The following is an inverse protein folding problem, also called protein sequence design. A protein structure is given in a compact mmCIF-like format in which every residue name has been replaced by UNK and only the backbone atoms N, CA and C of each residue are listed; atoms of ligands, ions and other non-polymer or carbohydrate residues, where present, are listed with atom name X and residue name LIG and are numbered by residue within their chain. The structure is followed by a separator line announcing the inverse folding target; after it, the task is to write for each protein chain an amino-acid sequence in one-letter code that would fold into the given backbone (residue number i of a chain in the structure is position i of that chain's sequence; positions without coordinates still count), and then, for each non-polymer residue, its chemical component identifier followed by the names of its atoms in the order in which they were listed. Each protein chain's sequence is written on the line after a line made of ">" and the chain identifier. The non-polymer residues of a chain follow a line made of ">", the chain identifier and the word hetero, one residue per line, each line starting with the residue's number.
data_IF_775560873971
#
_entry.id   IF_775560873971
#
_cell.length_a   1.000
_cell.length_b   1.000
_cell.length_c   1.000
_cell.angle_alpha   90.00
_cell.angle_beta   90.00
_cell.angle_gamma   90.00
#
_symmetry.space_group_name_H-M   'P 1'
#
loop_
_entity.id
_entity.type
_entity.pdbx_description
1 polymer ?
#
# COMPACT_ATOMS: atom_id res chain seq x y z
N UNK A 1 2.36 24.64 -7.55
CA UNK A 1 1.50 22.80 -7.77
C UNK A 1 2.26 21.93 -6.97
N UNK A 2 3.63 22.08 -7.38
CA UNK A 2 4.63 20.58 -7.17
C UNK A 2 4.32 20.91 -5.38
N UNK A 3 4.24 21.50 -4.62
CA UNK A 3 4.31 22.19 -2.81
C UNK A 3 3.15 21.14 -2.67
N UNK A 4 1.80 21.33 -3.02
CA UNK A 4 0.89 19.95 -2.82
C UNK A 4 0.80 19.10 -3.49
N UNK A 5 1.02 18.88 -3.99
CA UNK A 5 1.63 17.36 -4.69
C UNK A 5 2.68 16.86 -3.63
N UNK A 6 3.79 17.46 -2.79
CA UNK A 6 4.67 16.88 -1.86
C UNK A 6 3.87 16.57 -0.81
N UNK A 7 2.95 17.63 -0.31
CA UNK A 7 2.06 17.49 0.82
C UNK A 7 1.58 16.16 1.05
N UNK A 8 0.90 16.17 -0.63
CA UNK A 8 0.01 14.85 -0.95
C UNK A 8 0.95 13.67 -0.68
N UNK A 9 1.99 13.73 -1.10
CA UNK A 9 2.85 12.48 -1.09
C UNK A 9 3.34 12.18 0.18
N UNK A 10 3.72 12.78 1.07
CA UNK A 10 3.98 13.08 2.64
C UNK A 10 2.83 12.33 3.45
N UNK A 11 1.26 12.94 3.13
CA UNK A 11 0.27 12.83 3.78
C UNK A 11 0.17 10.96 3.18
N UNK A 12 0.04 10.51 2.14
CA UNK A 12 -0.22 9.36 1.47
C UNK A 12 0.56 8.05 2.18
N UNK A 13 2.43 8.58 2.14
CA UNK A 13 2.90 7.28 2.07
C UNK A 13 3.40 6.98 3.57
N UNK A 14 2.41 8.06 4.79
CA UNK A 14 2.61 8.23 6.10
C UNK A 14 2.10 6.55 6.48
N UNK A 15 1.01 6.01 6.03
CA UNK A 15 0.43 5.31 6.17
C UNK A 15 1.11 3.61 6.12
N UNK A 16 1.73 4.07 4.85
CA UNK A 16 2.52 2.54 4.29
C UNK A 16 3.88 2.48 4.60
N UNK A 17 4.62 3.48 4.81
CA UNK A 17 5.63 3.42 6.05
C UNK A 17 5.67 2.78 7.41
N UNK A 18 4.22 3.42 7.89
CA UNK A 18 4.51 2.74 8.90
C UNK A 18 3.59 1.49 9.22
N UNK A 19 2.79 1.20 8.17
CA UNK A 19 2.57 -0.24 7.73
C UNK A 19 3.91 -1.10 7.59
N UNK A 20 4.70 -0.40 6.78
CA UNK A 20 6.04 -1.11 6.57
C UNK A 20 7.09 -1.73 7.74
N UNK A 21 6.70 -0.51 9.04
CA UNK A 21 7.87 -1.19 10.32
C UNK A 21 6.91 -2.30 10.91
N UNK A 22 5.60 -2.44 10.93
CA UNK A 22 4.65 -3.25 11.60
C UNK A 22 5.09 -4.77 10.70
N UNK A 23 5.05 -4.81 9.37
CA UNK A 23 5.46 -6.32 8.35
C UNK A 23 6.40 -6.49 8.61
N UNK A 24 7.61 -5.62 8.80
CA UNK A 24 8.78 -6.49 8.81
C UNK A 24 9.68 -6.69 10.27
N UNK A 25 8.84 -5.99 11.42
CA UNK A 25 9.14 -5.94 12.68
C UNK A 25 8.29 -6.90 13.22
N UNK A 26 6.93 -7.51 13.03
CA UNK A 26 6.00 -8.22 13.46
C UNK A 26 5.30 -8.75 12.49
N UNK A 27 6.59 -9.45 11.58
CA UNK A 27 5.71 -10.49 10.21
C UNK A 27 5.30 -11.79 10.87
N UNK A 28 5.91 -12.34 12.35
CA UNK A 28 5.53 -13.73 12.47
C UNK A 28 4.09 -13.23 13.19
N UNK A 29 3.69 -12.48 14.04
CA UNK A 29 1.90 -12.47 14.51
C UNK A 29 1.11 -11.98 13.22
N UNK A 30 2.02 -10.82 12.21
CA UNK A 30 1.27 -10.48 11.18
C UNK A 30 0.68 -11.97 10.29
N UNK A 31 1.78 -12.26 10.20
CA UNK A 31 1.69 -13.56 9.21
C UNK A 31 0.63 -14.76 9.74
N UNK A 32 0.47 -15.08 11.40
CA UNK A 32 -0.19 -15.45 11.61
C UNK A 32 -1.61 -15.38 11.59
N UNK A 33 -2.19 -13.82 11.52
CA UNK A 33 -3.11 -13.76 11.28
C UNK A 33 -3.55 -13.43 9.39
N UNK A 34 -2.48 -13.21 8.48
CA UNK A 34 -2.60 -13.44 7.13
C UNK A 34 -2.96 -15.40 6.92
N UNK A 35 -2.03 -16.16 7.52
CA UNK A 35 -2.59 -17.31 7.78
C UNK A 35 -3.97 -18.03 7.74
N UNK A 36 -4.86 -17.11 9.01
CA UNK A 36 -6.01 -17.47 9.13
C UNK A 36 -6.68 -16.72 8.21
N UNK A 37 -6.49 -16.17 7.06
CA UNK A 37 -7.35 -15.61 5.86
C UNK A 37 -6.83 -16.14 4.90
N UNK A 38 -5.84 -17.41 5.10
CA UNK A 38 -5.55 -18.48 4.10
C UNK A 38 -4.60 -17.99 3.28
N UNK A 39 -4.01 -17.00 3.21
CA UNK A 39 -2.64 -16.59 2.79
C UNK A 39 -1.61 -17.74 2.50
N UNK A 40 -1.27 -17.94 0.94
CA UNK A 40 -0.41 -19.23 1.72
C UNK A 40 0.95 -18.41 1.50
N UNK A 41 2.06 -19.58 2.70
CA UNK A 41 3.15 -18.76 3.20
C UNK A 41 3.54 -17.49 3.81
N UNK A 42 2.95 -17.58 4.47
CA UNK A 42 2.23 -16.15 5.21
C UNK A 42 3.09 -15.16 5.96
N UNK A 43 3.88 -15.29 6.55
CA UNK A 43 4.95 -15.11 7.02
C UNK A 43 6.07 -14.31 6.19
N UNK A 44 5.92 -15.22 5.58
CA UNK A 44 6.93 -14.51 4.27
C UNK A 44 5.92 -13.62 3.25
N UNK A 45 4.81 -14.18 3.10
CA UNK A 45 4.13 -12.96 2.35
C UNK A 45 4.30 -11.81 3.38
N UNK A 46 4.34 -11.83 4.33
CA UNK A 46 4.05 -10.94 5.36
C UNK A 46 5.52 -10.07 5.15
N UNK A 47 6.65 -10.35 5.49
CA UNK A 47 8.29 -9.52 4.80
C UNK A 47 8.04 -9.29 3.53
N UNK A 48 7.93 -9.78 2.33
CA UNK A 48 7.80 -9.38 1.10
C UNK A 48 7.04 -8.34 0.53
N UNK A 49 5.89 -8.26 1.32
CA UNK A 49 5.10 -6.69 1.04
C UNK A 49 5.23 -6.10 1.71
N UNK A 50 5.91 -6.05 3.31
CA UNK A 50 6.54 -5.57 3.99
C UNK A 50 7.72 -4.64 3.29
N UNK A 51 8.50 -5.58 2.50
CA UNK A 51 9.91 -4.75 1.46
C UNK A 51 9.11 -3.98 0.51
N UNK A 52 8.29 -4.60 -0.39
CA UNK A 52 7.57 -3.76 -0.94
C UNK A 52 6.61 -2.46 -1.34
N UNK A 53 6.16 -2.43 0.20
CA UNK A 53 5.64 -0.91 0.84
C UNK A 53 6.49 -0.23 1.38
N UNK A 54 7.67 -0.90 1.43
CA UNK A 54 8.25 -0.21 1.95
C UNK A 54 9.23 0.84 0.94
N UNK A 55 9.91 0.05 -0.03
CA UNK A 55 10.46 0.45 -1.34
C UNK A 55 9.45 1.42 -1.66
N UNK A 56 8.12 0.98 -2.24
CA UNK A 56 6.88 2.13 -2.75
C UNK A 56 6.82 3.20 -1.96
N UNK A 57 6.82 3.35 -0.93
CA UNK A 57 6.24 4.34 0.41
C UNK A 57 7.44 5.60 -0.52
N UNK A 58 8.89 4.71 0.23
CA UNK A 58 10.23 5.76 -0.13
C UNK A 58 10.27 6.27 -1.64
N UNK A 59 9.78 5.79 -2.49
CA UNK A 59 10.20 6.00 -3.69
C UNK A 59 8.78 7.15 -4.28
N UNK A 60 7.75 7.09 -4.08
CA UNK A 60 6.99 8.18 -3.67
C UNK A 60 7.10 9.25 -2.92
N UNK A 61 7.62 9.40 -1.97
CA UNK A 61 8.23 10.00 -0.58
C UNK A 61 9.21 11.18 -1.77
N UNK A 62 10.48 10.55 -1.85
CA UNK A 62 11.09 11.47 -2.58
C UNK A 62 11.40 11.06 -3.93
N UNK A 63 10.18 10.79 -4.41
CA UNK A 63 10.47 10.72 -5.97
C UNK A 63 11.56 10.87 -7.06
N UNK A 64 12.10 9.12 -6.05
CA UNK A 64 12.47 8.62 -6.96
C UNK A 64 12.02 7.40 -7.55
N UNK A 65 11.90 7.80 -8.81
CA UNK A 65 10.91 7.19 -9.75
C UNK A 65 9.65 6.72 -9.19
N UNK A 66 8.89 7.77 -8.75
CA UNK A 66 7.76 7.62 -8.43
C UNK A 66 6.51 7.11 -8.60
N UNK A 67 6.48 6.76 -10.08
CA UNK A 67 6.13 6.11 -11.02
C UNK A 67 5.76 4.43 -10.68
N UNK A 68 7.03 3.98 -10.72
CA UNK A 68 6.77 2.77 -10.01
C UNK A 68 7.33 2.43 -8.61
N UNK A 69 7.22 3.20 -7.77
CA UNK A 69 6.57 3.31 -6.77
C UNK A 69 5.24 3.14 -6.65
N UNK A 70 4.75 3.85 -7.13
CA UNK A 70 3.12 3.86 -7.29
C UNK A 70 2.87 2.99 -7.11
N UNK A 71 3.19 2.35 -8.43
CA UNK A 71 2.74 0.92 -8.96
C UNK A 71 2.93 -0.44 -7.59
N UNK A 72 3.98 -0.13 -7.06
CA UNK A 72 4.41 -1.10 -6.19
C UNK A 72 3.37 -1.21 -4.74
N UNK A 73 3.07 0.31 -4.72
CA UNK A 73 1.90 0.36 -3.57
C UNK A 73 0.50 -0.41 -4.37
N UNK A 74 0.15 -0.32 -5.62
CA UNK A 74 -0.78 -0.91 -6.69
C UNK A 74 -1.18 -2.48 -5.76
N UNK A 75 0.19 -2.65 -6.26
CA UNK A 75 0.55 -4.06 -6.30
C UNK A 75 0.10 -5.07 -5.12
N UNK A 76 0.77 -4.15 -3.79
CA UNK A 76 0.33 -4.45 -2.42
C UNK A 76 -1.52 -4.51 -2.25
N UNK A 77 -2.05 -3.23 -2.53
CA UNK A 77 -3.24 -2.86 -1.80
C UNK A 77 -4.26 -3.94 -2.40
N UNK A 78 -4.64 -4.02 -3.95
CA UNK A 78 -5.02 -4.71 -4.60
C UNK A 78 -5.54 -6.60 -3.95
N UNK A 79 -4.07 -7.20 -4.09
CA UNK A 79 -4.21 -8.09 -3.30
C UNK A 79 -4.84 -8.68 -1.97
N UNK A 80 -4.25 -7.61 -1.22
CA UNK A 80 -4.41 -7.16 0.00
C UNK A 80 -6.01 -7.40 0.70
N UNK A 81 -6.53 -6.26 -0.24
CA UNK A 81 -8.03 -5.65 -0.45
C UNK A 81 -8.82 -7.28 -0.44
N UNK A 82 -8.12 -8.32 -1.30
CA UNK A 82 -8.69 -9.37 -1.86
C UNK A 82 -9.00 -10.22 -1.04
N UNK A 83 -7.51 -11.10 -0.63
CA UNK A 83 -6.92 -11.83 0.45
C UNK A 83 -7.40 -11.57 1.95
N UNK A 84 -6.69 -10.43 2.21
CA UNK A 84 -7.03 -9.81 3.83
C UNK A 84 -8.58 -9.59 3.95
N UNK A 85 -9.16 -8.64 3.34
CA UNK A 85 -10.47 -8.06 3.62
C UNK A 85 -11.60 -8.57 2.94
N UNK A 86 -11.92 -9.93 2.61
CA UNK A 86 -13.15 -10.59 2.05
C UNK A 86 -14.06 -10.56 3.18
N UNK A 87 -14.74 -9.16 3.28
CA UNK A 87 -15.83 -9.05 4.02
C UNK A 87 -16.96 -10.11 3.54
N UNK A 88 -17.17 -10.31 2.44
CA UNK A 88 -18.45 -11.33 1.83
C UNK A 88 -18.19 -12.56 2.52
N UNK A 89 -17.05 -13.04 3.10
CA UNK A 89 -16.64 -14.49 3.62
C UNK A 89 -17.28 -14.06 5.33
N UNK A 90 -17.67 -13.28 5.93
CA UNK A 90 -18.07 -13.06 7.39
C UNK A 90 -19.40 -13.37 7.33
N UNK A 91 -19.32 -13.85 8.37
CA UNK A 91 -21.05 -14.40 8.85
C UNK A 91 -21.31 -13.00 9.61
N UNK A 92 -20.53 -12.92 10.90
CA UNK A 92 -20.88 -12.14 11.99
C UNK A 92 -21.18 -10.64 11.46
N UNK A 93 -22.08 -9.66 11.40
CA UNK A 93 -22.27 -8.19 11.37
C UNK A 93 -20.96 -7.37 11.47
N UNK A 94 -20.96 -7.34 12.78
CA UNK A 94 -19.50 -6.58 12.54
C UNK A 94 -18.62 -6.99 12.54
N UNK A 95 -17.98 -7.87 12.35
CA UNK A 95 -16.50 -8.42 12.07
C UNK A 95 -16.87 -8.29 10.08
N UNK A 96 -18.24 -8.18 9.25
CA UNK A 96 -18.33 -7.66 8.38
C UNK A 96 -17.78 -6.39 7.85
N UNK A 97 -19.09 -5.39 8.56
CA UNK A 97 -18.65 -3.81 8.34
C UNK A 97 -16.95 -4.01 8.55
N UNK A 98 -16.35 -4.14 9.76
CA UNK A 98 -15.08 -3.72 9.74
C UNK A 98 -13.90 -3.55 8.45
N UNK A 99 -14.30 -5.33 7.40
CA UNK A 99 -13.55 -5.86 6.73
C UNK A 99 -14.18 -5.13 5.47
N UNK A 100 -14.89 -4.85 5.59
CA UNK A 100 -15.75 -3.86 4.19
C UNK A 100 -15.21 -2.26 4.09
N UNK A 101 -14.68 -1.77 5.52
CA UNK A 101 -14.29 -0.66 6.04
C UNK A 101 -12.57 -0.55 5.18
N UNK A 102 -12.39 -1.75 5.61
CA UNK A 102 -10.49 -2.38 5.72
C UNK A 102 -10.81 -2.02 3.41
N UNK A 103 -11.43 -3.04 3.09
CA UNK A 103 -11.80 -3.23 1.65
C UNK A 103 -11.58 -2.27 0.89
N UNK A 104 -12.80 -1.44 1.45
CA UNK A 104 -13.18 -0.02 0.69
C UNK A 104 -11.95 1.07 0.93
N UNK A 105 -11.18 1.23 2.23
CA UNK A 105 -9.69 1.55 2.18
C UNK A 105 -8.75 1.58 1.22
N UNK A 106 -8.51 -0.18 1.24
CA UNK A 106 -7.62 -0.27 0.40
C UNK A 106 -7.48 0.21 -1.37
N UNK A 107 -9.36 -0.19 -1.59
CA UNK A 107 -9.25 0.14 -2.81
C UNK A 107 -9.36 1.50 -2.95
N UNK A 108 -9.42 2.71 -2.22
CA UNK A 108 -9.60 4.00 -2.57
C UNK A 108 -8.01 4.05 -2.45
N UNK A 109 -6.76 3.80 -1.80
CA UNK A 109 -5.70 4.33 -1.58
C UNK A 109 -4.86 3.40 -2.79
N UNK A 110 -5.59 2.49 -3.18
CA UNK A 110 -5.38 2.05 -4.77
C UNK A 110 -5.76 2.85 -5.91
N UNK A 111 -6.56 3.41 -5.85
CA UNK A 111 -7.32 4.75 -6.79
C UNK A 111 -6.25 6.01 -6.76
N UNK A 112 -5.61 6.40 -5.26
CA UNK A 112 -5.04 7.50 -4.92
C UNK A 112 -3.59 7.23 -5.44
N UNK A 113 -2.97 5.53 -5.59
CA UNK A 113 -1.87 5.67 -6.04
C UNK A 113 -1.53 5.51 -7.66
N UNK A 114 -2.55 4.81 -8.13
CA UNK A 114 -3.03 5.02 -9.71
C UNK A 114 -3.03 6.70 -10.46
N UNK A 115 -3.27 8.05 -9.47
CA UNK A 115 -3.17 9.18 -9.43
C UNK A 115 -1.72 9.65 -8.93
N UNK A 116 -1.15 9.00 -8.09
CA UNK A 116 0.24 9.47 -7.93
C UNK A 116 0.99 9.16 -8.91
N UNK A 117 0.49 7.67 -9.50
CA UNK A 117 1.46 7.38 -11.04
C UNK A 117 1.60 8.40 -11.81
N UNK A 118 -0.33 8.81 -12.23
CA UNK A 118 -0.15 9.42 -13.73
C UNK A 118 0.66 11.02 -13.41
N UNK A 119 0.18 11.12 -12.08
CA UNK A 119 0.96 12.45 -11.47
C UNK A 119 2.62 12.30 -11.76
N UNK A 120 3.08 11.30 -11.31
CA UNK A 120 4.67 11.46 -11.63
C UNK A 120 4.97 11.12 -13.19
N UNK A 121 4.40 10.40 -13.96
CA UNK A 121 4.46 10.68 -15.53
C UNK A 121 4.63 12.43 -16.25
N UNK A 122 3.98 12.69 -15.30
CA UNK A 122 4.11 14.29 -15.97
C UNK A 122 5.46 14.96 -15.64
N UNK A 123 6.74 14.30 -14.89
CA UNK A 123 7.97 14.99 -14.33
C UNK A 123 7.48 16.32 -13.66
N UNK A 124 6.62 16.13 -12.63
CA UNK A 124 6.74 17.00 -12.09
C UNK A 124 8.05 17.60 -10.88
N UNK A 125 8.08 18.46 -10.32
CA UNK A 125 8.70 19.13 -9.37
C UNK A 125 9.19 18.48 -8.44
N UNK A 126 10.06 19.19 -7.56
CA UNK A 126 10.20 18.36 -6.33
C UNK A 126 10.44 16.95 -6.04
N UNK A 127 10.89 16.17 -6.93
CA UNK A 127 10.97 14.65 -7.52
C UNK A 127 12.13 14.71 -7.62
N UNK A 128 13.36 13.43 -6.77
CA UNK A 128 14.88 13.27 -7.21
C UNK A 128 14.98 12.56 -8.77
N UNK A 129 14.01 11.49 -8.82
CA UNK A 129 14.30 11.26 -10.53
C UNK A 129 13.15 11.71 -11.46
N UNK A 130 13.04 11.59 -12.59
CA UNK A 130 11.87 11.95 -14.14
C UNK A 130 11.57 10.20 -13.36
N UNK A 131 10.27 10.76 -14.11
CA UNK A 131 9.81 9.43 -14.71
C UNK A 131 10.25 8.17 -15.67
N UNK A 132 9.90 6.69 -14.98
CA UNK A 132 10.06 6.06 -16.11
C UNK A 132 9.35 5.19 -16.89
N UNK A 133 8.08 5.60 -16.97
CA UNK A 133 7.04 5.61 -17.85
C UNK A 133 6.30 6.60 -18.15
#
# INVERSE_FOLDING_TARGET
>A
MDFVLLVGRILFVALFLASAMGHLTQSKAMGAYAGSKGVPSPVLATQVSGVLILLGGISVLLGLWGDLGSLFLVVFLLPTALLMHAFWKETEPMAKQMEMVQFNKDVALAGGALVLFWAFSQDPGLTITNSLF
#
